data_IF_936753753299
#
_entry.id   IF_936753753299
#
_cell.length_a   1.000
_cell.length_b   1.000
_cell.length_c   1.000
_cell.angle_alpha   90.00
_cell.angle_beta   90.00
_cell.angle_gamma   90.00
#
_symmetry.space_group_name_H-M   'P 1'
#
loop_
_entity.id
_entity.type
_entity.pdbx_description
1 polymer ?
#
# COMPACT_ATOMS: atom_id res chain seq x y z
N UNK A 1 6.89 -28.30 -9.25
CA UNK A 1 5.79 -27.89 -8.19
C UNK A 1 4.12 -28.80 -8.66
N UNK A 2 3.72 -28.15 -10.43
CA UNK A 2 2.52 -28.34 -10.93
C UNK A 2 2.71 -30.12 -11.33
N UNK A 3 3.63 -30.44 -11.60
CA UNK A 3 3.29 -32.35 -11.71
C UNK A 3 3.35 -33.21 -10.31
N UNK A 4 3.73 -32.47 -9.39
CA UNK A 4 3.96 -33.11 -8.00
C UNK A 4 2.23 -32.62 -7.61
N UNK A 5 1.01 -32.07 -7.64
CA UNK A 5 0.29 -31.52 -7.53
C UNK A 5 -0.82 -32.20 -8.22
N UNK A 6 -0.14 -32.35 -9.67
CA UNK A 6 -1.20 -33.19 -10.60
C UNK A 6 -0.91 -34.76 -9.76
N UNK A 7 -0.05 -35.02 -9.81
CA UNK A 7 -0.15 -36.83 -9.22
C UNK A 7 -0.71 -36.85 -7.63
N UNK A 8 -1.16 -35.62 -7.17
CA UNK A 8 -0.99 -36.08 -5.80
C UNK A 8 -3.17 -35.49 -5.71
N UNK A 9 -3.76 -35.61 -6.96
CA UNK A 9 -4.98 -35.52 -7.57
C UNK A 9 -5.87 -37.06 -6.83
N UNK A 10 -5.87 -37.81 -6.16
CA UNK A 10 -5.78 -39.22 -5.91
C UNK A 10 -6.10 -38.65 -4.17
N UNK A 11 -6.06 -37.80 -3.71
CA UNK A 11 -6.20 -37.24 -2.25
C UNK A 11 -7.30 -36.50 -1.81
N UNK A 12 -8.11 -35.98 -3.22
CA UNK A 12 -9.78 -35.52 -3.30
C UNK A 12 -10.01 -35.95 -4.16
N UNK A 13 -9.92 -36.71 -5.11
CA UNK A 13 -10.74 -37.40 -5.98
C UNK A 13 -11.42 -38.65 -5.68
N UNK A 14 -10.63 -39.13 -4.71
CA UNK A 14 -11.31 -40.78 -4.38
C UNK A 14 -12.41 -40.47 -3.44
N UNK A 15 -13.24 -40.99 -3.96
CA UNK A 15 -14.81 -41.54 -2.56
C UNK A 15 -14.35 -42.78 -2.54
N UNK A 16 -14.30 -43.14 -0.81
CA UNK A 16 -14.16 -43.86 0.10
C UNK A 16 -14.59 -45.78 -0.62
N UNK A 17 -14.10 -46.43 -0.88
CA UNK A 17 -14.53 -47.98 -1.70
C UNK A 17 -15.43 -48.58 -0.52
N UNK A 18 -15.60 -48.02 0.79
CA UNK A 18 -16.77 -48.78 1.62
C UNK A 18 -18.20 -47.53 1.84
N UNK A 19 -18.91 -48.32 1.35
CA UNK A 19 -20.32 -47.71 0.71
C UNK A 19 -21.27 -47.13 2.32
N UNK A 20 -20.41 -46.39 3.26
CA UNK A 20 -21.14 -46.07 4.34
C UNK A 20 -20.86 -44.25 4.96
N UNK A 21 -21.18 -43.73 4.54
CA UNK A 21 -21.57 -42.32 5.23
C UNK A 21 -20.65 -41.12 4.14
N UNK A 22 -21.51 -40.58 3.60
CA UNK A 22 -20.77 -38.78 2.97
C UNK A 22 -20.39 -38.27 3.59
N UNK A 23 -18.32 -38.64 3.36
CA UNK A 23 -17.38 -37.75 3.96
C UNK A 23 -16.76 -37.29 2.45
N UNK A 24 -17.04 -36.27 2.14
CA UNK A 24 -16.37 -35.51 1.12
C UNK A 24 -15.34 -35.70 1.95
N UNK A 25 -13.84 -35.64 0.35
CA UNK A 25 -12.54 -35.47 1.16
C UNK A 25 -12.10 -34.38 1.02
N UNK A 26 -12.97 -33.89 1.76
CA UNK A 26 -12.57 -31.89 1.80
C UNK A 26 -11.36 -31.82 3.25
N UNK A 27 -11.55 -32.75 3.71
CA UNK A 27 -10.44 -32.23 4.89
C UNK A 27 -9.16 -31.92 4.51
N UNK A 28 -8.40 -32.67 3.33
CA UNK A 28 -7.28 -32.42 2.80
C UNK A 28 -7.45 -30.67 2.30
N UNK A 29 -8.04 -30.22 2.19
CA UNK A 29 -8.03 -28.67 1.79
C UNK A 29 -8.54 -27.86 2.63
N UNK A 30 -9.79 -28.28 3.95
CA UNK A 30 -10.41 -27.40 4.79
C UNK A 30 -9.61 -27.36 6.39
N UNK A 31 -8.78 -28.48 6.25
CA UNK A 31 -8.14 -28.77 7.59
C UNK A 31 -6.61 -28.76 7.24
N UNK A 32 -5.73 -30.03 6.47
CA UNK A 32 -4.56 -29.98 6.00
C UNK A 32 -3.66 -28.63 5.76
N UNK A 33 -4.39 -28.13 4.62
CA UNK A 33 -3.61 -26.72 3.82
C UNK A 33 -4.25 -25.71 4.75
N UNK A 34 -4.87 -25.84 5.35
CA UNK A 34 -5.50 -24.73 6.33
C UNK A 34 -4.76 -24.50 7.32
N UNK A 35 -4.47 -25.72 8.13
CA UNK A 35 -3.91 -25.74 9.33
C UNK A 35 -2.04 -25.48 9.17
N UNK A 36 -1.64 -25.99 7.66
CA UNK A 36 -0.87 -25.14 7.01
C UNK A 36 -0.20 -23.71 7.35
N UNK A 37 -1.39 -23.04 6.07
CA UNK A 37 -1.93 -21.53 6.38
C UNK A 37 -1.21 -20.97 7.21
N UNK A 38 -2.41 -20.99 8.50
CA UNK A 38 -2.12 -20.73 9.40
C UNK A 38 -0.93 -20.87 10.32
N UNK A 39 -0.50 -21.79 10.26
CA UNK A 39 1.46 -22.04 10.54
C UNK A 39 2.50 -21.13 9.93
N UNK A 40 2.19 -21.16 8.34
CA UNK A 40 2.86 -20.07 7.88
C UNK A 40 2.86 -18.49 7.88
N UNK A 41 1.45 -17.92 8.20
CA UNK A 41 0.81 -17.01 8.36
C UNK A 41 0.90 -16.34 9.75
N UNK A 42 0.95 -17.29 10.76
CA UNK A 42 1.57 -16.93 12.27
C UNK A 42 2.81 -16.60 12.33
N UNK A 43 3.63 -17.04 11.64
CA UNK A 43 5.03 -17.18 11.54
C UNK A 43 5.47 -15.78 10.92
N UNK A 44 4.74 -15.68 9.46
CA UNK A 44 4.71 -14.25 9.37
C UNK A 44 4.68 -13.17 9.87
N UNK A 45 3.47 -13.24 10.70
CA UNK A 45 3.05 -11.66 11.89
C UNK A 45 4.13 -11.94 12.67
N UNK A 46 4.67 -12.89 13.19
CA UNK A 46 5.77 -13.16 14.65
C UNK A 46 7.02 -12.52 14.05
N UNK A 47 7.40 -13.20 13.20
CA UNK A 47 8.76 -12.89 12.75
C UNK A 47 8.84 -11.76 12.00
N UNK A 48 7.97 -11.50 10.79
CA UNK A 48 8.37 -10.64 9.83
C UNK A 48 8.34 -9.60 9.79
N UNK A 49 8.53 -8.86 11.67
CA UNK A 49 8.93 -7.81 11.44
C UNK A 49 10.42 -7.32 11.64
N UNK A 50 10.85 -9.02 11.91
CA UNK A 50 12.62 -8.88 12.87
C UNK A 50 13.73 -9.04 11.28
N UNK A 51 15.07 -8.81 12.20
CA UNK A 51 16.30 -9.51 11.86
C UNK A 51 16.46 -9.41 10.30
N UNK A 52 15.85 -9.56 9.35
CA UNK A 52 16.79 -10.15 8.19
C UNK A 52 17.38 -8.98 7.47
N UNK A 53 18.38 -9.15 7.33
CA UNK A 53 19.54 -8.23 6.58
C UNK A 53 19.58 -8.45 4.78
N UNK A 54 19.27 -9.13 4.53
CA UNK A 54 18.41 -9.95 3.17
C UNK A 54 17.41 -8.82 2.55
N UNK A 55 16.83 -8.38 3.37
CA UNK A 55 15.89 -7.58 2.86
C UNK A 55 16.07 -5.73 3.36
N UNK A 56 16.87 -5.83 3.47
CA UNK A 56 17.43 -4.72 3.41
C UNK A 56 18.29 -3.65 1.99
N UNK A 57 18.24 -4.57 1.10
CA UNK A 57 18.56 -4.51 -0.40
C UNK A 57 17.93 -5.16 -1.32
N UNK A 58 17.10 -4.96 -1.70
CA UNK A 58 16.26 -5.63 -2.76
C UNK A 58 16.24 -5.48 -4.10
N UNK A 59 16.46 -4.39 -4.71
CA UNK A 59 16.35 -4.50 -5.75
C UNK A 59 18.22 -4.78 -6.99
N UNK A 60 17.49 -4.41 -8.32
CA UNK A 60 19.17 -4.62 -9.39
C UNK A 60 19.97 -3.75 -8.73
N UNK A 61 21.30 -4.51 -8.50
CA UNK A 61 23.00 -4.08 -8.09
C UNK A 61 22.54 -3.75 -6.80
N UNK A 62 21.70 -4.03 -6.07
CA UNK A 62 21.74 -3.93 -4.10
C UNK A 62 21.25 -2.02 -4.04
N UNK A 63 20.43 -2.20 -4.82
CA UNK A 63 20.05 -0.77 -4.15
C UNK A 63 18.92 -0.54 -2.84
N UNK A 64 18.79 0.66 -2.03
CA UNK A 64 18.35 0.27 -0.59
C UNK A 64 16.39 0.11 -0.89
N UNK A 65 16.23 -1.03 -0.18
CA UNK A 65 14.63 -1.32 0.18
C UNK A 65 13.73 -0.30 0.55
N UNK A 66 12.82 0.39 -0.51
CA UNK A 66 11.80 0.77 0.26
C UNK A 66 11.10 0.23 1.59
N UNK A 67 9.89 0.79 2.71
CA UNK A 67 9.97 0.62 3.66
C UNK A 67 8.90 -0.52 3.36
N UNK A 68 7.75 -0.63 1.92
CA UNK A 68 7.21 -1.44 1.50
C UNK A 68 8.03 -3.07 1.10
N UNK A 69 8.90 -2.71 0.08
CA UNK A 69 9.42 -3.73 -0.03
C UNK A 69 10.40 -4.30 0.85
N UNK A 70 10.75 -3.73 1.69
CA UNK A 70 11.53 -4.88 3.27
C UNK A 70 10.41 -5.69 3.61
N UNK A 71 9.29 -4.86 4.20
CA UNK A 71 8.26 -5.43 4.54
C UNK A 71 7.30 -6.46 4.06
N UNK A 72 7.40 -6.28 2.82
CA UNK A 72 6.88 -7.77 1.87
C UNK A 72 8.04 -8.66 2.00
N UNK A 73 9.07 -8.35 1.52
CA UNK A 73 10.70 -9.29 1.81
C UNK A 73 10.42 -9.90 3.02
N UNK A 74 10.20 -9.38 4.45
CA UNK A 74 10.12 -10.25 5.40
C UNK A 74 9.60 -11.33 5.47
N UNK A 75 7.89 -10.55 5.06
CA UNK A 75 7.04 -11.37 5.64
C UNK A 75 7.22 -12.58 4.66
N UNK A 76 7.35 -12.81 3.43
CA UNK A 76 7.87 -14.13 3.03
C UNK A 76 8.97 -14.48 3.06
N UNK A 77 9.92 -13.90 3.31
CA UNK A 77 11.06 -15.00 3.80
C UNK A 77 11.08 -15.62 5.26
N UNK A 78 10.26 -14.65 6.25
CA UNK A 78 9.78 -15.34 7.62
C UNK A 78 8.42 -17.00 7.23
N UNK A 79 7.62 -16.63 6.18
CA UNK A 79 7.23 -17.79 5.59
C UNK A 79 7.64 -18.58 5.12
N UNK A 80 8.78 -18.52 3.96
CA UNK A 80 9.57 -19.22 3.46
C UNK A 80 10.57 -20.00 4.47
N UNK A 81 10.67 -19.29 5.57
CA UNK A 81 11.69 -19.85 6.81
C UNK A 81 11.07 -20.80 7.14
N UNK A 82 9.35 -20.54 7.41
CA UNK A 82 9.08 -21.55 8.43
C UNK A 82 8.45 -22.29 7.49
N UNK A 83 8.26 -22.62 6.60
CA UNK A 83 8.08 -23.87 5.50
C UNK A 83 9.21 -24.86 5.21
N UNK A 84 10.37 -24.39 5.00
CA UNK A 84 11.63 -25.13 5.21
C UNK A 84 12.48 -25.50 6.29
N UNK A 85 12.25 -24.97 7.58
CA UNK A 85 12.75 -25.18 8.71
C UNK A 85 11.94 -26.36 9.21
N UNK A 86 12.38 -27.00 10.15
CA UNK A 86 12.22 -28.36 11.05
C UNK A 86 10.45 -27.99 11.31
N UNK A 87 10.07 -29.25 10.88
CA UNK A 87 8.35 -28.79 11.36
C UNK A 87 8.21 -29.18 12.74
N UNK A 88 7.27 -28.31 13.31
CA UNK A 88 6.97 -28.32 14.65
C UNK A 88 7.16 -29.92 15.39
N UNK A 89 7.80 -30.38 16.63
CA UNK A 89 7.15 -31.68 16.78
C UNK A 89 5.53 -32.02 16.90
N UNK A 90 5.29 -33.28 16.63
CA UNK A 90 3.91 -33.60 16.38
C UNK A 90 3.37 -33.41 18.00
N UNK A 91 2.32 -33.22 18.36
CA UNK A 91 1.59 -32.99 19.17
C UNK A 91 0.33 -34.09 19.20
N UNK A 92 0.60 -35.43 20.03
CA UNK A 92 -0.03 -36.66 20.30
C UNK A 92 -1.55 -36.08 20.49
N UNK A 93 -2.78 -36.96 20.34
CA UNK A 93 -2.83 -37.82 18.93
C UNK A 93 -3.58 -37.19 17.64
N UNK A 94 -2.69 -36.48 17.00
CA UNK A 94 -3.19 -35.54 15.99
C UNK A 94 -3.24 -36.92 14.84
N UNK A 95 -4.41 -37.25 13.82
CA UNK A 95 -3.99 -37.94 12.64
C UNK A 95 -3.22 -37.54 12.51
N UNK A 96 -2.35 -38.70 11.17
CA UNK A 96 -1.44 -38.38 10.39
C UNK A 96 -1.91 -37.79 8.86
N UNK A 97 -1.17 -36.70 8.88
CA UNK A 97 -1.19 -36.12 7.47
C UNK A 97 -0.60 -36.13 6.81
N UNK A 98 -1.15 -36.06 5.18
CA UNK A 98 -0.36 -35.97 3.95
C UNK A 98 1.00 -34.95 4.22
N UNK A 99 0.58 -33.96 4.71
CA UNK A 99 1.63 -33.02 4.69
C UNK A 99 2.71 -33.19 5.23
N UNK A 100 2.61 -34.55 6.82
CA UNK A 100 4.09 -34.93 7.10
C UNK A 100 4.88 -34.94 5.99
N UNK A 101 4.61 -35.24 4.59
CA UNK A 101 5.35 -35.81 3.61
C UNK A 101 6.53 -34.48 3.04
N UNK A 102 7.76 -33.82 3.62
CA UNK A 102 7.83 -32.34 3.14
C UNK A 102 8.05 -32.48 1.73
N UNK A 103 7.99 -33.15 0.55
CA UNK A 103 7.50 -32.91 -0.43
C UNK A 103 6.39 -31.93 -0.78
N UNK A 104 5.54 -32.79 -0.11
CA UNK A 104 3.93 -31.85 -0.40
C UNK A 104 3.53 -31.28 0.51
N UNK A 105 3.92 -30.67 2.01
CA UNK A 105 4.38 -29.51 3.04
C UNK A 105 5.14 -28.66 1.91
N UNK A 106 5.99 -28.84 1.08
CA UNK A 106 6.71 -27.85 0.38
C UNK A 106 5.86 -27.62 -0.40
N UNK A 107 5.42 -28.25 -2.01
CA UNK A 107 4.39 -27.68 -2.52
C UNK A 107 3.23 -27.07 -2.41
N UNK A 108 2.45 -27.19 -1.46
CA UNK A 108 1.62 -26.67 -1.22
C UNK A 108 1.52 -25.08 -0.19
N UNK A 109 2.72 -25.46 1.04
CA UNK A 109 3.22 -23.87 1.13
C UNK A 109 3.70 -22.79 0.36
N UNK A 110 4.27 -23.17 -0.72
CA UNK A 110 4.97 -22.61 -1.55
C UNK A 110 3.54 -22.35 -2.79
N UNK A 111 2.59 -22.94 -2.80
CA UNK A 111 1.34 -22.76 -3.86
C UNK A 111 0.43 -21.35 -2.51
N UNK A 112 0.44 -21.45 -1.35
CA UNK A 112 -0.14 -20.54 -0.73
C UNK A 112 0.80 -19.86 -0.55
N UNK A 113 2.02 -19.74 -0.17
CA UNK A 113 3.22 -18.34 -0.30
C UNK A 113 2.79 -17.29 -1.63
N UNK A 114 3.20 -18.07 -2.74
CA UNK A 114 2.80 -17.28 -4.00
C UNK A 114 1.40 -16.40 -4.69
N UNK A 115 0.41 -17.19 -3.95
CA UNK A 115 -1.27 -16.46 -3.83
C UNK A 115 -1.10 -15.16 -2.38
N UNK A 116 -0.56 -15.70 -1.53
CA UNK A 116 -0.22 -14.79 -0.62
C UNK A 116 0.60 -13.53 -1.18
N UNK A 117 1.31 -13.48 -1.97
CA UNK A 117 2.52 -12.92 -2.25
C UNK A 117 1.84 -11.86 -3.83
N UNK A 118 0.84 -12.74 -4.26
CA UNK A 118 -0.29 -11.78 -5.09
C UNK A 118 -1.23 -11.25 -4.46
N UNK A 119 -1.59 -11.65 -3.56
CA UNK A 119 -2.77 -10.60 -2.77
C UNK A 119 -1.94 -9.52 -2.08
N UNK A 120 -0.29 -9.47 -2.18
CA UNK A 120 -0.06 -8.57 -1.30
C UNK A 120 0.57 -7.59 -2.13
N UNK A 121 0.44 -7.90 -3.69
CA UNK A 121 0.63 -6.82 -4.30
C UNK A 121 -0.66 -6.23 -4.99
N UNK A 122 -2.05 -7.05 -5.05
CA UNK A 122 -3.41 -6.59 -5.37
C UNK A 122 -3.42 -5.63 -4.17
N UNK A 123 -2.97 -5.16 -2.83
CA UNK A 123 -3.35 -4.61 -2.08
C UNK A 123 -2.28 -3.61 -1.14
N UNK A 124 -1.19 -3.36 -2.23
CA UNK A 124 0.05 -2.62 -1.71
C UNK A 124 -0.13 -1.19 -2.50
N UNK A 125 -0.11 -0.32 -2.47
CA UNK A 125 -0.59 1.20 -2.55
C UNK A 125 1.24 1.98 -3.32
N UNK A 126 2.17 0.90 -3.18
CA UNK A 126 3.78 1.04 -4.03
C UNK A 126 3.93 -0.25 -4.64
N UNK A 127 5.17 0.15 -5.02
CA UNK A 127 5.80 -1.12 -6.03
C UNK A 127 6.42 -1.91 -4.98
N UNK A 128 6.27 -3.27 -5.02
CA UNK A 128 7.14 -4.30 -3.95
C UNK A 128 7.32 -5.43 -4.48
N UNK A 129 7.82 -5.34 -5.61
CA UNK A 129 8.04 -6.70 -6.78
C UNK A 129 9.64 -7.06 -6.11
N UNK A 130 10.22 -6.02 -5.94
CA UNK A 130 11.71 -6.32 -5.68
C UNK A 130 11.81 -6.74 -4.64
N UNK A 131 10.92 -6.65 -3.55
CA UNK A 131 11.17 -6.97 -2.30
C UNK A 131 10.44 -8.66 -1.70
N UNK A 132 9.16 -9.10 -2.94
CA UNK A 132 9.01 -10.13 -2.91
C UNK A 132 9.52 -11.17 -3.93
N UNK A 133 10.69 -10.62 -4.72
CA UNK A 133 11.61 -11.76 -5.46
C UNK A 133 12.76 -12.18 -4.44
N UNK A 134 13.33 -11.27 -3.54
CA UNK A 134 14.61 -10.62 -2.96
C UNK A 134 13.90 -12.24 -1.81
N UNK A 135 13.11 -12.48 -1.29
CA UNK A 135 12.58 -13.22 -0.32
C UNK A 135 12.45 -14.45 -1.17
N UNK A 136 11.64 -14.86 -2.10
CA UNK A 136 12.01 -16.06 -3.24
C UNK A 136 13.29 -16.66 -3.23
N UNK A 137 14.36 -15.57 -4.18
CA UNK A 137 15.42 -16.21 -4.11
C UNK A 137 16.66 -16.44 -3.22
N UNK A 138 15.84 -15.54 -1.94
CA UNK A 138 17.25 -16.36 -0.45
C UNK A 138 16.96 -17.17 0.45
N UNK A 139 15.29 -18.12 0.24
CA UNK A 139 14.98 -18.99 0.98
C UNK A 139 14.47 -19.60 -0.09
N UNK A 140 13.37 -19.80 -1.04
CA UNK A 140 12.96 -20.28 -1.80
C UNK A 140 13.29 -21.44 -2.80
N UNK A 141 14.62 -21.59 -3.08
CA UNK A 141 15.65 -22.59 -2.74
C UNK A 141 16.36 -23.70 -2.20
N UNK A 142 16.03 -23.32 -1.08
CA UNK A 142 16.60 -24.21 0.02
C UNK A 142 16.15 -25.70 0.68
N UNK A 143 14.84 -26.04 -0.11
CA UNK A 143 14.25 -27.27 0.10
C UNK A 143 14.14 -28.96 -1.19
N UNK A 144 13.93 -29.29 -0.58
CA UNK A 144 13.61 -30.49 -1.72
C UNK A 144 12.48 -30.23 -3.02
N UNK A 145 11.83 -29.30 -2.63
CA UNK A 145 10.82 -28.90 -3.40
C UNK A 145 11.28 -27.10 -3.55
N UNK A 146 12.18 -26.49 -4.74
CA UNK A 146 11.98 -25.17 -5.26
C UNK A 146 11.03 -24.46 -5.26
N UNK A 147 11.04 -23.47 -4.49
CA UNK A 147 10.05 -22.22 -4.90
C UNK A 147 10.56 -21.22 -4.96
N UNK A 148 9.99 -21.00 -6.67
CA UNK A 148 10.72 -20.01 -7.44
C UNK A 148 9.89 -19.24 -7.87
N UNK A 149 10.02 -17.83 -7.75
CA UNK A 149 9.44 -16.76 -8.33
C UNK A 149 10.11 -16.59 -9.73
N UNK A 150 9.38 -16.67 -10.67
CA UNK A 150 9.68 -16.67 -12.09
C UNK A 150 9.03 -15.16 -12.56
N UNK A 151 9.35 -14.00 -11.61
CA UNK A 151 9.60 -12.95 -12.69
C UNK A 151 8.45 -12.23 -12.10
N UNK A 152 8.45 -10.75 -12.33
CA UNK A 152 6.83 -10.16 -11.83
C UNK A 152 5.64 -10.50 -12.53
N UNK A 153 5.50 -11.21 -13.16
CA UNK A 153 4.26 -11.94 -14.08
C UNK A 153 3.98 -13.13 -14.11
N UNK A 154 4.50 -14.11 -12.69
CA UNK A 154 4.25 -15.44 -12.33
C UNK A 154 3.20 -15.54 -12.21
N UNK A 155 2.37 -16.06 -13.25
CA UNK A 155 1.01 -16.93 -13.69
C UNK A 155 1.10 -18.26 -13.98
N UNK A 156 2.38 -19.17 -14.14
CA UNK A 156 2.41 -20.02 -14.14
C UNK A 156 2.00 -21.06 -12.86
N UNK A 157 2.19 -20.96 -11.65
CA UNK A 157 1.31 -21.37 -10.60
C UNK A 157 -0.07 -21.05 -10.67
N UNK A 158 -0.32 -19.97 -10.91
CA UNK A 158 -1.83 -19.75 -10.85
C UNK A 158 -2.39 -20.49 -12.21
N UNK A 159 -2.11 -20.78 -13.49
CA UNK A 159 -1.99 -21.12 -13.85
C UNK A 159 -2.14 -23.26 -14.11
N UNK A 160 -1.43 -23.27 -12.96
CA UNK A 160 -1.40 -25.04 -12.98
C UNK A 160 -2.72 -24.70 -11.67
N UNK A 161 -2.74 -24.41 -10.53
CA UNK A 161 -3.73 -24.29 -10.12
C UNK A 161 -4.93 -24.39 -10.57
N UNK A 162 -5.30 -23.64 -11.21
CA UNK A 162 -6.62 -23.99 -12.34
C UNK A 162 -6.80 -24.68 -13.33
N UNK A 163 -6.03 -25.45 -13.76
CA UNK A 163 -5.63 -26.58 -14.68
C UNK A 163 -6.28 -28.14 -13.60
N UNK A 164 -6.02 -27.79 -12.23
CA UNK A 164 -6.11 -29.03 -11.73
C UNK A 164 -7.83 -28.63 -10.90
N UNK A 165 -8.79 -29.99 -11.44
CA UNK A 165 -10.36 -29.82 -10.72
C UNK A 165 -10.32 -30.87 -9.85
N UNK A 166 -11.25 -30.13 -8.81
CA UNK A 166 -11.67 -31.09 -7.30
C UNK A 166 -12.38 -31.99 -7.52
N UNK A 167 -13.77 -31.68 -8.53
CA UNK A 167 -14.85 -32.26 -8.00
C UNK A 167 -15.23 -32.71 -9.76
N UNK A 168 -15.22 -34.09 -9.84
CA UNK A 168 -15.67 -34.60 -10.91
C UNK A 168 -17.07 -34.67 -10.91
N UNK A 169 -18.09 -34.12 -11.73
CA UNK A 169 -19.03 -34.63 -12.15
C UNK A 169 -19.92 -33.30 -13.11
N UNK A 170 -20.19 -34.17 -14.32
CA UNK A 170 -20.25 -34.00 -15.41
C UNK A 170 -21.64 -32.56 -15.67
N UNK A 171 -22.01 -31.57 -14.90
CA UNK A 171 -22.88 -30.70 -14.49
C UNK A 171 -22.93 -29.48 -13.68
N UNK A 172 -21.79 -29.30 -13.22
CA UNK A 172 -21.16 -28.05 -12.26
C UNK A 172 -20.38 -27.48 -13.07
N UNK A 173 -19.97 -26.21 -12.53
CA UNK A 173 -18.84 -25.26 -13.22
C UNK A 173 -17.50 -25.79 -11.81
N UNK A 174 -16.88 -26.62 -12.26
CA UNK A 174 -15.85 -27.91 -11.29
C UNK A 174 -14.86 -26.18 -10.45
N UNK A 175 -14.98 -26.44 -9.19
CA UNK A 175 -14.26 -25.92 -8.31
C UNK A 175 -12.98 -26.15 -8.52
N UNK A 176 -11.75 -25.23 -8.48
CA UNK A 176 -10.07 -25.63 -8.95
C UNK A 176 -9.79 -25.60 -7.68
N UNK A 177 -8.64 -26.20 -8.12
CA UNK A 177 -6.87 -26.49 -6.84
C UNK A 177 -6.71 -24.66 -6.10
N UNK A 178 -7.26 -24.15 -7.30
CA UNK A 178 -6.71 -22.04 -7.31
C UNK A 178 -8.09 -21.81 -6.28
N UNK A 179 -9.19 -22.39 -6.69
CA UNK A 179 -10.39 -21.64 -5.99
C UNK A 179 -10.25 -22.30 -4.50
N UNK A 180 -9.87 -23.76 -4.24
CA UNK A 180 -9.39 -24.15 -2.54
C UNK A 180 -8.58 -22.84 -1.92
N UNK A 181 -7.72 -22.33 -3.08
CA UNK A 181 -6.22 -21.77 -1.85
C UNK A 181 -6.65 -20.57 -2.05
N UNK A 182 -7.49 -19.69 -3.35
CA UNK A 182 -7.74 -18.53 -3.04
C UNK A 182 -8.60 -18.44 -1.52
N UNK A 183 -9.45 -19.80 -1.03
CA UNK A 183 -10.38 -19.48 0.12
C UNK A 183 -9.56 -19.86 0.87
N UNK A 184 -9.07 -20.54 1.42
CA UNK A 184 -8.09 -20.37 2.48
C UNK A 184 -7.66 -19.07 3.05
N UNK A 185 -6.66 -18.42 2.03
CA UNK A 185 -6.24 -17.00 2.60
C UNK A 185 -7.77 -15.87 2.34
N UNK A 186 -8.85 -15.75 1.78
CA UNK A 186 -10.06 -14.80 1.90
C UNK A 186 -10.67 -15.18 3.45
N UNK A 187 -10.27 -13.92 3.65
CA UNK A 187 -10.54 -13.33 4.90
C UNK A 187 -9.87 -13.63 6.59
N UNK A 188 -8.87 -14.00 5.99
CA UNK A 188 -7.50 -14.21 6.81
C UNK A 188 -7.42 -12.54 7.55
N UNK A 189 -7.58 -12.39 8.83
CA UNK A 189 -6.94 -10.85 9.21
C UNK A 189 -5.92 -11.39 9.40
N UNK A 190 -4.80 -11.85 9.28
CA UNK A 190 -3.41 -11.52 9.37
C UNK A 190 -2.86 -10.88 7.58
N UNK A 191 -3.95 -11.43 6.95
CA UNK A 191 -3.62 -11.04 5.53
C UNK A 191 -3.51 -8.71 5.43
N UNK A 192 -4.66 -8.61 6.35
CA UNK A 192 -5.49 -7.78 6.41
C UNK A 192 -4.07 -6.82 7.26
N UNK A 193 -3.73 -7.25 8.22
CA UNK A 193 -2.51 -6.38 9.27
C UNK A 193 -1.45 -6.77 8.67
N UNK A 194 -0.83 -7.69 8.13
CA UNK A 194 0.43 -7.58 7.09
C UNK A 194 0.50 -6.73 5.70
N UNK A 195 -0.77 -6.47 5.12
CA UNK A 195 -1.50 -5.18 4.55
C UNK A 195 -1.12 -3.77 4.98
N UNK A 196 -1.92 -4.05 5.99
CA UNK A 196 -1.30 -2.60 6.98
C UNK A 196 0.08 -2.04 6.88
N UNK A 197 1.25 -2.91 7.19
CA UNK A 197 2.36 -2.50 7.36
C UNK A 197 2.98 -2.46 6.21
N UNK A 198 2.53 -3.08 5.15
CA UNK A 198 3.48 -2.99 3.65
C UNK A 198 2.87 -1.90 3.39
N UNK A 199 1.67 -0.95 3.88
CA UNK A 199 1.66 0.33 3.32
C UNK A 199 1.94 1.05 4.12
N UNK A 200 2.51 0.83 5.05
CA UNK A 200 2.97 1.68 6.43
C UNK A 200 4.22 2.19 6.22
N UNK A 201 4.46 3.73 4.72
CA UNK A 201 5.33 4.28 4.75
C UNK A 201 5.18 5.67 5.76
N UNK A 202 6.28 5.56 6.20
CA UNK A 202 6.17 7.13 7.50
C UNK A 202 6.77 8.55 6.80
N UNK A 203 7.54 8.71 6.08
CA UNK A 203 8.37 9.13 5.78
C UNK A 203 7.80 10.23 3.96
N UNK A 204 7.53 11.15 3.84
CA UNK A 204 6.69 11.99 2.50
C UNK A 204 7.45 11.53 1.50
N UNK A 205 9.15 11.32 1.35
CA UNK A 205 9.96 10.95 0.55
C UNK A 205 9.47 9.99 -0.29
N UNK A 206 9.96 8.77 1.00
CA UNK A 206 9.49 7.66 0.40
C UNK A 206 8.24 6.99 -0.01
N UNK A 207 7.06 7.48 0.29
CA UNK A 207 5.94 7.48 -0.09
C UNK A 207 5.66 8.33 -1.53
N UNK A 208 6.25 9.26 -1.33
CA UNK A 208 6.26 9.96 -2.94
C UNK A 208 7.24 9.23 -4.02
N UNK A 209 8.23 8.68 -3.72
CA UNK A 209 8.82 7.55 -4.64
C UNK A 209 8.05 6.47 -4.98
N UNK A 210 7.41 5.91 -3.96
CA UNK A 210 7.41 4.29 -3.85
C UNK A 210 5.93 4.22 -4.39
N UNK A 211 4.87 5.52 -4.25
CA UNK A 211 3.51 4.88 -4.92
C UNK A 211 3.46 6.00 -6.42
N UNK A 212 4.79 6.90 -6.77
CA UNK A 212 4.99 7.17 -8.50
C UNK A 212 5.66 5.80 -8.91
N UNK A 213 6.10 5.61 -8.35
CA UNK A 213 6.70 4.26 -8.97
C UNK A 213 6.01 3.14 -9.35
N UNK A 214 4.77 2.80 -8.71
CA UNK A 214 3.80 2.04 -8.07
C UNK A 214 2.64 2.25 -9.35
N UNK A 215 2.28 3.99 -9.78
CA UNK A 215 1.40 4.57 -10.52
C UNK A 215 2.19 4.33 -11.88
N UNK A 216 3.08 4.77 -11.98
CA UNK A 216 4.06 4.39 -13.31
C UNK A 216 4.23 3.06 -14.04
N UNK A 217 4.11 1.72 -12.79
CA UNK A 217 4.56 0.24 -13.58
C UNK A 217 2.90 -0.10 -14.14
N UNK A 218 2.03 0.55 -13.36
CA UNK A 218 0.71 0.43 -14.00
C UNK A 218 0.59 0.93 -15.09
N UNK A 219 -0.38 0.11 -16.10
CA UNK A 219 -1.06 0.49 -17.76
C UNK A 219 -1.63 1.61 -17.42
N UNK A 220 -1.51 2.49 -18.31
CA UNK A 220 -2.46 3.54 -18.95
C UNK A 220 -3.70 3.32 -18.61
N UNK A 221 -4.76 4.01 -18.29
CA UNK A 221 -6.18 3.98 -18.21
C UNK A 221 -6.71 3.81 -19.58
N UNK A 222 -7.34 3.09 -20.33
CA UNK A 222 -7.83 2.42 -21.71
C UNK A 222 -6.54 2.25 -22.58
N UNK A 223 -5.17 1.65 -22.43
CA UNK A 223 -4.10 1.79 -23.81
C UNK A 223 -2.99 0.77 -23.21
N UNK A 224 -2.10 0.74 -23.28
CA UNK A 224 -0.80 -0.11 -23.81
C UNK A 224 0.20 0.84 -23.35
N UNK A 225 0.80 0.15 -21.78
CA UNK A 225 2.21 1.25 -22.22
C UNK A 225 2.47 1.96 -20.65
N UNK A 226 3.45 1.86 -19.78
CA UNK A 226 3.53 2.40 -18.31
C UNK A 226 3.38 3.66 -18.78
N UNK A 227 3.65 4.49 -17.81
CA UNK A 227 3.62 6.23 -17.53
C UNK A 227 5.03 7.04 -17.26
N UNK A 228 4.89 8.13 -18.01
CA UNK A 228 6.59 8.68 -17.74
C UNK A 228 6.37 10.13 -17.27
N UNK A 229 7.41 10.25 -16.52
CA UNK A 229 7.70 11.66 -15.56
C UNK A 229 7.38 12.68 -16.05
N UNK A 230 6.58 12.85 -17.79
CA UNK A 230 5.55 13.71 -17.96
C UNK A 230 3.94 13.40 -17.48
N UNK A 231 3.74 12.66 -17.42
CA UNK A 231 2.75 12.27 -17.06
C UNK A 231 2.42 12.30 -15.82
N UNK A 232 3.17 12.21 -14.95
CA UNK A 232 3.22 12.72 -13.70
C UNK A 232 3.07 13.84 -13.18
N UNK A 233 3.62 14.54 -13.68
CA UNK A 233 3.96 16.45 -14.19
C UNK A 233 2.73 17.07 -14.20
N UNK A 234 2.27 16.21 -15.44
CA UNK A 234 0.50 16.88 -15.84
C UNK A 234 -0.49 16.49 -14.63
N UNK A 235 -0.62 15.31 -14.06
CA UNK A 235 -2.02 15.09 -13.21
C UNK A 235 -1.42 15.53 -11.87
N UNK A 236 0.17 15.81 -11.65
CA UNK A 236 0.24 16.67 -10.14
C UNK A 236 -0.53 18.00 -10.37
N UNK A 237 -0.47 18.45 -11.76
CA UNK A 237 -0.63 19.78 -12.20
C UNK A 237 -1.98 20.11 -11.69
N UNK A 238 -2.80 19.18 -12.17
CA UNK A 238 -4.60 18.94 -12.29
C UNK A 238 -4.64 18.73 -10.80
N UNK A 239 -3.86 18.07 -9.86
CA UNK A 239 -4.19 17.77 -8.08
C UNK A 239 -3.99 19.29 -7.70
N UNK A 240 -2.93 20.08 -8.25
CA UNK A 240 -2.99 21.56 -8.07
C UNK A 240 -4.28 22.81 -7.93
N UNK A 241 -4.90 22.33 -9.07
CA UNK A 241 -5.96 22.84 -9.24
C UNK A 241 -7.21 22.27 -8.98
N UNK A 242 -7.22 20.97 -8.30
CA UNK A 242 -8.24 20.52 -7.54
C UNK A 242 -8.12 20.65 -6.00
N UNK A 243 -7.30 20.95 -5.61
CA UNK A 243 -6.64 21.45 -4.01
C UNK A 243 -7.01 23.09 -4.25
N UNK A 244 -6.86 24.27 -5.13
CA UNK A 244 -7.32 25.05 -4.70
C UNK A 244 -8.28 25.42 -5.23
N UNK A 245 -9.37 24.61 -5.74
CA UNK A 245 -10.62 24.78 -5.60
C UNK A 245 -11.52 23.63 -4.21
N UNK A 246 -10.74 22.87 -3.68
CA UNK A 246 -11.18 22.29 -2.00
C UNK A 246 -10.47 23.23 -1.46
N UNK A 247 -9.92 24.60 -1.57
CA UNK A 247 -9.73 25.20 -0.65
C UNK A 247 -9.92 26.79 -0.70
N UNK A 248 -11.18 27.05 -1.38
CA UNK A 248 -11.86 27.94 -1.48
C UNK A 248 -12.84 28.69 -0.65
N UNK A 249 -13.03 29.73 -0.32
CA UNK A 249 -13.50 30.48 1.08
C UNK A 249 -14.89 29.45 1.23
N UNK A 250 -15.86 29.36 0.42
CA UNK A 250 -16.94 28.58 0.77
C UNK A 250 -16.59 27.30 0.95
N UNK A 251 -15.26 26.43 0.66
CA UNK A 251 -15.04 25.30 1.46
C UNK A 251 -14.42 25.34 2.48
N UNK A 252 -13.81 26.94 3.24
CA UNK A 252 -13.58 27.00 4.47
C UNK A 252 -14.37 27.36 5.20
N UNK A 253 -15.59 27.70 4.94
CA UNK A 253 -16.76 28.22 5.65
C UNK A 253 -17.73 27.00 5.90
N UNK A 254 -17.81 25.74 5.45
CA UNK A 254 -18.10 24.90 5.69
C UNK A 254 -18.16 24.40 7.37
N UNK A 255 -19.17 24.36 7.71
CA UNK A 255 -19.18 23.69 8.91
C UNK A 255 -18.73 22.69 9.86
N UNK A 256 -18.88 21.77 8.78
CA UNK A 256 -17.61 20.65 8.92
C UNK A 256 -16.20 20.78 9.49
N UNK A 257 -15.79 21.80 8.69
CA UNK A 257 -14.25 21.97 9.51
C UNK A 257 -14.13 23.23 10.85
N UNK A 258 -15.00 24.06 10.83
CA UNK A 258 -14.91 24.61 11.91
C UNK A 258 -14.60 24.36 12.90
N UNK A 259 -15.20 22.92 13.73
CA UNK A 259 -14.56 22.29 14.96
C UNK A 259 -13.26 22.09 15.13
N UNK A 260 -12.54 21.65 14.14
CA UNK A 260 -10.96 21.40 13.47
C UNK A 260 -10.31 22.77 13.78
N UNK A 261 -10.41 23.75 14.19
CA UNK A 261 -9.37 25.53 14.19
C UNK A 261 -10.25 26.10 15.02
N UNK A 262 -11.31 25.01 15.86
CA UNK A 262 -11.82 26.66 17.24
C UNK A 262 -10.45 26.39 18.58
N UNK A 263 -9.74 25.77 18.69
CA UNK A 263 -8.86 25.56 20.04
C UNK A 263 -7.50 25.91 19.72
N UNK A 264 -7.49 26.96 18.95
CA UNK A 264 -6.04 27.44 18.91
C UNK A 264 -5.04 27.96 19.69
N UNK A 265 -4.46 27.63 20.34
CA UNK A 265 -3.74 28.56 21.85
C UNK A 265 -3.24 29.65 21.55
N UNK A 266 -3.55 31.10 21.88
CA UNK A 266 -3.60 32.58 21.99
C UNK A 266 -1.62 32.29 21.94
N UNK A 267 -1.36 33.36 21.37
CA UNK A 267 0.21 33.54 21.31
C UNK A 267 -0.06 35.22 22.22
N UNK A 268 0.99 35.09 22.92
CA UNK A 268 0.95 36.53 23.75
C UNK A 268 -0.53 37.48 24.08
N UNK A 269 -1.49 36.14 24.68
CA UNK A 269 -2.51 37.03 25.04
C UNK A 269 -3.25 37.06 23.82
N UNK A 270 -2.73 37.25 22.49
CA UNK A 270 -3.83 37.72 21.38
C UNK A 270 -4.10 36.24 20.58
N UNK A 271 -5.35 36.37 20.29
CA UNK A 271 -6.01 35.23 19.17
C UNK A 271 -5.07 35.11 18.14
N UNK A 272 -5.12 33.40 18.11
CA UNK A 272 -4.67 33.46 16.64
C UNK A 272 -5.97 33.09 15.56
N UNK A 273 -5.13 33.43 14.15
CA UNK A 273 -6.15 34.03 12.73
C UNK A 273 -6.36 32.36 12.24
N UNK A 274 -7.75 32.25 12.24
CA UNK A 274 -8.26 30.50 12.23
C UNK A 274 -8.28 30.35 10.56
N UNK A 275 -7.97 31.44 9.43
CA UNK A 275 -7.84 31.04 8.51
C UNK A 275 -6.72 30.20 7.68
N UNK A 276 -5.64 30.70 8.85
CA UNK A 276 -4.49 29.66 8.15
C UNK A 276 -5.01 27.95 8.44
N UNK A 277 -5.80 27.92 9.72
CA UNK A 277 -5.66 26.83 9.62
C UNK A 277 -7.04 26.06 8.95
N UNK A 278 -7.62 26.86 9.03
CA UNK A 278 -9.08 26.27 7.48
C UNK A 278 -8.81 26.22 6.60
N UNK A 279 -7.57 26.89 6.02
CA UNK A 279 -6.80 25.94 4.57
C UNK A 279 -6.53 25.39 4.54
N UNK A 280 -5.05 25.02 5.57
CA UNK A 280 -4.87 23.45 5.58
C UNK A 280 -5.79 22.46 6.00
N UNK A 281 -6.56 22.76 7.00
CA UNK A 281 -7.85 21.51 7.24
C UNK A 281 -8.59 21.47 5.91
N UNK A 282 -9.08 22.37 5.18
CA UNK A 282 -9.91 22.22 3.66
C UNK A 282 -8.75 21.17 2.86
N UNK A 283 -7.59 21.85 2.84
CA UNK A 283 -6.75 20.50 2.10
C UNK A 283 -6.50 19.59 2.30
N UNK A 284 -6.43 19.56 3.78
CA UNK A 284 -6.12 17.73 4.33
C UNK A 284 -7.41 16.77 4.11
N UNK A 285 -8.82 17.55 4.35
CA UNK A 285 -9.62 17.65 3.61
C UNK A 285 -10.23 17.31 2.36
N UNK A 286 -9.89 17.80 0.85
CA UNK A 286 -9.75 17.10 -0.05
C UNK A 286 -8.98 16.29 -0.42
N UNK A 287 -7.82 16.07 0.40
CA UNK A 287 -7.16 14.82 -0.14
C UNK A 287 -7.55 13.47 0.86
N UNK A 288 -8.16 13.56 1.85
CA UNK A 288 -8.42 12.26 2.78
C UNK A 288 -9.77 12.18 1.55
N UNK A 289 -10.74 13.24 1.35
CA UNK A 289 -11.23 12.61 0.96
C UNK A 289 -11.54 12.17 -0.76
N UNK A 290 -10.38 12.04 -1.29
CA UNK A 290 -10.08 11.45 -2.76
C UNK A 290 -9.98 9.58 -2.37
N UNK A 291 -11.27 9.16 -3.12
CA UNK A 291 -12.31 8.17 -3.10
C UNK A 291 -11.24 7.29 -4.03
N UNK A 292 -11.68 5.69 -4.24
CA UNK A 292 -11.29 4.86 -5.59
C UNK A 292 -13.30 5.06 -5.90
N UNK A 293 -13.02 4.90 -7.02
CA UNK A 293 -13.90 5.05 -8.09
C UNK A 293 -13.69 4.12 -9.45
N UNK A 294 -14.22 3.20 -9.70
CA UNK A 294 -14.18 2.27 -10.53
C UNK A 294 -15.00 2.74 -11.74
N UNK A 295 -15.93 3.45 -11.32
CA UNK A 295 -15.95 4.21 -12.83
C UNK A 295 -15.35 5.14 -13.44
N UNK A 296 -14.98 5.84 -13.08
CA UNK A 296 -13.82 6.69 -13.07
C UNK A 296 -12.24 6.90 -13.60
N UNK A 297 -12.32 5.57 -13.25
CA UNK A 297 -10.79 4.71 -13.43
C UNK A 297 -9.68 5.02 -12.41
N UNK A 298 -10.62 5.08 -11.34
CA UNK A 298 -9.87 5.72 -10.02
C UNK A 298 -9.30 4.36 -9.27
N UNK A 299 -8.39 3.69 -9.38
CA UNK A 299 -8.17 2.63 -8.60
C UNK A 299 -7.38 2.71 -7.22
N UNK A 300 -7.38 2.03 -6.41
CA UNK A 300 -6.26 2.01 -4.75
C UNK A 300 -4.90 2.77 -5.35
N UNK A 301 -3.99 2.44 -6.31
CA UNK A 301 -3.38 3.17 -6.46
C UNK A 301 -2.94 4.60 -6.90
N UNK A 302 -3.76 4.59 -8.17
CA UNK A 302 -4.38 5.83 -8.52
C UNK A 302 -4.73 7.18 -7.07
N UNK A 303 -5.69 6.63 -6.72
CA UNK A 303 -6.05 7.14 -5.22
C UNK A 303 -4.86 7.49 -4.04
N UNK A 304 -4.02 6.32 -3.89
CA UNK A 304 -2.92 6.67 -3.21
C UNK A 304 -1.90 8.12 -3.76
N UNK A 305 -1.84 7.37 -4.97
CA UNK A 305 -0.71 8.45 -5.45
C UNK A 305 -1.21 10.34 -5.47
N UNK A 306 -2.61 10.32 -5.98
CA UNK A 306 -3.29 11.92 -5.84
C UNK A 306 -2.75 12.58 -4.50
N UNK A 307 -3.16 11.26 -3.51
CA UNK A 307 -3.21 11.59 -2.09
C UNK A 307 -1.84 12.10 -1.86
N UNK A 308 -0.84 11.09 -2.38
CA UNK A 308 0.49 11.78 -2.02
C UNK A 308 1.17 12.92 -2.54
N UNK A 309 1.00 13.00 -3.83
CA UNK A 309 0.68 14.43 -4.16
C UNK A 309 0.24 15.88 -3.59
N UNK A 310 -1.02 15.68 -3.65
CA UNK A 310 -1.94 16.51 -2.88
C UNK A 310 -1.04 16.87 -1.48
N UNK A 311 -0.78 16.21 -0.76
CA UNK A 311 -0.17 16.35 0.75
C UNK A 311 1.79 16.95 0.29
N UNK A 312 2.29 16.86 -0.75
CA UNK A 312 3.31 17.65 -0.81
C UNK A 312 2.99 18.99 -1.49
N UNK A 313 2.00 18.67 -2.30
CA UNK A 313 1.11 20.50 -2.94
C UNK A 313 0.59 21.33 -1.87
N UNK A 314 -0.01 20.79 -0.75
CA UNK A 314 -0.35 21.16 0.63
C UNK A 314 0.64 21.79 1.60
N UNK A 315 2.07 20.75 1.76
CA UNK A 315 2.83 21.66 2.39
C UNK A 315 3.80 22.31 1.52
N UNK A 316 3.80 22.55 0.44
CA UNK A 316 4.60 24.21 -0.55
C UNK A 316 3.91 24.75 -0.31
N UNK A 317 2.34 25.21 -0.39
CA UNK A 317 1.58 25.93 0.13
C UNK A 317 1.78 26.47 1.80
N UNK A 318 2.27 25.54 2.50
CA UNK A 318 2.15 26.30 4.13
C UNK A 318 3.38 26.44 4.12
N UNK A 319 4.77 26.19 3.49
CA UNK A 319 6.16 26.86 3.60
C UNK A 319 5.65 28.34 2.74
N UNK A 320 4.77 28.79 0.98
CA UNK A 320 4.50 29.82 0.79
C UNK A 320 3.88 30.77 1.83
N UNK A 321 3.02 30.33 3.23
CA UNK A 321 2.36 31.08 3.77
C UNK A 321 3.18 31.12 4.93
N UNK A 322 4.35 30.90 4.83
CA UNK A 322 5.43 31.01 6.06
C UNK A 322 6.65 31.95 5.50
N UNK A 323 7.00 31.74 4.51
CA UNK A 323 7.82 32.54 3.48
C UNK A 323 7.71 34.32 4.30
N UNK A 324 9.10 34.94 4.15
CA UNK A 324 8.89 36.17 4.50
C UNK A 324 8.35 36.74 3.49
N UNK A 325 7.81 36.83 2.13
CA UNK A 325 7.56 37.64 1.42
C UNK A 325 5.28 37.89 1.79
N UNK A 326 5.19 36.67 2.30
CA UNK A 326 3.68 36.68 2.78
C UNK A 326 3.63 37.84 3.72
N UNK A 327 2.54 38.56 3.44
CA UNK A 327 1.63 39.84 4.19
C UNK A 327 1.38 38.58 5.77
N UNK A 328 1.69 40.15 6.60
CA UNK A 328 0.90 39.65 7.84
C UNK A 328 1.29 38.60 8.72
N UNK A 329 2.31 37.86 8.32
CA UNK A 329 2.67 36.18 9.01
C UNK A 329 2.57 36.09 10.57
N UNK A 330 3.24 37.28 10.89
CA UNK A 330 3.53 36.82 12.45
C UNK A 330 2.43 37.44 13.28
N UNK A 331 1.74 38.76 12.82
CA UNK A 331 0.56 39.10 13.10
C UNK A 331 -0.79 38.74 13.16
N UNK A 332 -0.86 37.81 12.53
CA UNK A 332 -1.90 36.77 11.99
C UNK A 332 -1.62 35.62 12.91
N UNK A 333 -0.26 35.28 13.07
CA UNK A 333 0.23 33.70 13.73
C UNK A 333 0.08 32.74 13.03
N UNK A 334 0.17 32.87 11.74
CA UNK A 334 0.29 32.14 10.39
C UNK A 334 0.91 30.61 10.64
N UNK A 335 1.72 30.68 11.42
CA UNK A 335 2.53 29.46 11.50
C UNK A 335 1.73 28.30 12.69
N UNK A 336 0.95 29.19 13.82
CA UNK A 336 -0.04 28.41 14.49
C UNK A 336 -1.13 27.86 14.10
N UNK A 337 -1.81 28.47 12.91
CA UNK A 337 -2.54 27.61 12.31
C UNK A 337 -2.33 26.54 11.52
N UNK A 338 -1.52 26.52 10.31
CA UNK A 338 -0.55 25.47 9.98
C UNK A 338 -0.54 24.19 10.90
N UNK A 339 0.36 24.51 11.68
CA UNK A 339 0.78 23.38 12.55
C UNK A 339 -0.24 23.09 13.62
N UNK A 340 -1.47 23.48 14.02
CA UNK A 340 -2.52 23.24 14.77
C UNK A 340 -3.43 22.11 13.52
N UNK A 341 -3.70 22.58 12.42
CA UNK A 341 -4.54 21.29 11.75
C UNK A 341 -3.28 20.46 11.11
N UNK A 342 -1.98 20.65 10.84
CA UNK A 342 -1.30 19.29 10.69
C UNK A 342 -1.44 18.17 11.77
N UNK A 343 -1.11 18.71 13.36
CA UNK A 343 -0.59 18.64 14.27
C UNK A 343 -1.89 18.03 15.43
N UNK A 344 -2.99 18.74 15.60
CA UNK A 344 -3.99 17.95 15.95
C UNK A 344 -5.60 18.02 15.58
N UNK A 345 -5.78 18.48 14.27
CA UNK A 345 -7.08 18.56 13.26
C UNK A 345 -6.74 17.37 12.35
N UNK A 346 -5.56 16.94 12.20
CA UNK A 346 -5.63 15.97 10.79
C UNK A 346 -5.86 14.58 11.05
N UNK A 347 -5.35 14.28 12.24
CA UNK A 347 -5.84 12.39 12.10
C UNK A 347 -7.49 12.18 12.29
N UNK A 348 -8.03 13.41 13.08
CA UNK A 348 -9.71 13.90 12.97
C UNK A 348 -10.37 14.47 11.70
N UNK A 349 -9.30 15.10 10.78
CA UNK A 349 -10.06 15.18 9.55
C UNK A 349 -9.86 14.11 8.62
N UNK A 350 -8.67 13.05 8.86
CA UNK A 350 -8.48 11.92 8.62
C UNK A 350 -9.55 10.88 8.65
N UNK A 351 -10.08 10.58 10.16
CA UNK A 351 -11.02 9.87 10.72
C UNK A 351 -12.44 10.48 10.06
N UNK A 352 -12.98 11.17 9.83
CA UNK A 352 -14.36 11.61 9.08
C UNK A 352 -13.61 11.45 7.59
N UNK A 353 -13.56 11.18 7.41
CA UNK A 353 -13.49 11.32 5.49
C UNK A 353 -12.92 9.57 4.98
N UNK A 354 -13.13 9.83 3.81
CA UNK A 354 -12.73 8.69 2.84
C UNK A 354 -11.52 7.52 3.70
N UNK A 355 -10.60 8.40 4.17
CA UNK A 355 -9.38 7.28 4.31
C UNK A 355 -9.59 6.80 5.95
N UNK A 356 -11.09 7.04 6.62
CA UNK A 356 -11.76 6.56 8.45
C UNK A 356 -11.17 4.95 8.70
N UNK A 357 -10.91 4.31 7.37
CA UNK A 357 -10.91 2.69 7.32
C UNK A 357 -10.07 1.95 6.69
N UNK A 358 -9.03 2.91 5.92
CA UNK A 358 -8.69 2.60 4.66
C UNK A 358 -7.25 1.98 5.08
N UNK A 359 -6.82 1.16 4.86
CA UNK A 359 -5.32 0.63 4.69
C UNK A 359 -4.04 1.25 3.67
N UNK A 360 -5.19 1.88 2.74
CA UNK A 360 -3.78 2.67 1.84
C UNK A 360 -3.90 3.58 1.62
N UNK A 361 -4.48 4.58 3.44
CA UNK A 361 -4.39 5.54 3.59
C UNK A 361 -2.71 6.23 4.85
N UNK A 362 -2.49 6.83 4.26
CA UNK A 362 -1.41 7.48 5.40
C UNK A 362 -2.06 8.68 6.06
N UNK A 363 -0.88 9.45 6.74
CA UNK A 363 -1.38 10.66 7.62
C UNK A 363 -0.41 11.65 6.89
N UNK A 364 -0.62 12.71 6.49
CA UNK A 364 -0.05 13.79 5.53
C UNK A 364 0.75 14.79 6.68
N UNK A 365 1.50 14.29 7.03
CA UNK A 365 2.80 15.08 8.07
C UNK A 365 3.21 16.61 7.28
N UNK A 366 2.73 17.42 8.55
CA UNK A 366 3.96 18.47 7.95
C UNK A 366 5.38 18.21 7.82
N UNK A 367 5.62 18.29 6.76
CA UNK A 367 7.12 18.29 6.32
C UNK A 367 7.48 19.31 4.95
N UNK A 368 8.56 20.50 6.02
CA UNK A 368 8.89 21.60 4.43
C UNK A 368 9.51 20.85 3.67
N UNK A 369 9.25 21.84 2.66
CA UNK A 369 10.12 21.62 1.24
C UNK A 369 11.53 21.35 1.25
N UNK A 370 11.94 22.04 2.33
CA UNK A 370 13.36 22.10 2.19
C UNK A 370 13.96 20.69 3.10
N UNK A 371 13.07 20.23 3.99
CA UNK A 371 13.33 18.60 4.19
C UNK A 371 13.41 17.59 3.25
N UNK A 372 12.81 17.94 2.19
CA UNK A 372 12.37 17.40 0.43
C UNK A 372 14.15 17.83 -0.01
N UNK A 373 14.75 18.75 -0.14
CA UNK A 373 15.75 19.17 -0.86
C UNK A 373 16.75 18.25 -0.81
N UNK A 374 16.41 17.05 -0.83
CA UNK A 374 17.38 15.86 -0.35
C UNK A 374 17.00 14.46 -1.47
N UNK A 375 15.48 14.95 -1.70
CA UNK A 375 14.11 13.78 -2.23
C UNK A 375 14.61 13.23 -3.49
N UNK A 376 15.54 12.61 -4.26
CA UNK A 376 16.03 12.25 -5.15
C UNK A 376 14.58 10.54 -5.58
N UNK A 377 13.61 11.67 -6.60
CA UNK A 377 12.41 10.54 -7.24
C UNK A 377 12.98 9.73 -8.46
N UNK A 378 14.11 10.33 -8.91
CA UNK A 378 14.29 9.15 -9.98
C UNK A 378 13.89 9.35 -11.85
N UNK A 379 13.97 10.42 -12.09
CA UNK A 379 13.69 11.11 -12.98
C UNK A 379 15.19 11.59 -13.93
N UNK A 380 15.42 11.43 -15.23
CA UNK A 380 16.25 11.46 -15.45
C UNK A 380 17.24 12.92 -15.58
N UNK A 381 16.43 13.91 -15.80
CA UNK A 381 16.79 15.30 -15.22
C UNK A 381 17.80 15.63 -14.32
N UNK A 382 18.04 14.80 -13.38
CA UNK A 382 18.59 14.57 -11.99
C UNK A 382 18.22 15.96 -10.80
N UNK A 383 16.65 16.58 -11.05
CA UNK A 383 16.35 18.02 -10.43
C UNK A 383 15.70 16.68 -9.18
N UNK A 384 15.71 16.84 -8.25
CA UNK A 384 15.08 16.70 -6.78
C UNK A 384 13.60 17.42 -6.64
N UNK A 385 12.90 16.85 -5.65
CA UNK A 385 11.30 16.57 -5.55
C UNK A 385 11.40 18.19 -5.25
N UNK A 386 12.02 19.02 -4.14
CA UNK A 386 11.76 20.11 -4.38
C UNK A 386 11.89 21.03 -5.24
N UNK A 387 13.02 21.18 -6.01
CA UNK A 387 13.43 22.05 -7.51
C UNK A 387 12.61 21.57 -8.35
N UNK A 388 11.37 20.23 -8.23
CA UNK A 388 10.61 20.00 -9.22
C UNK A 388 9.22 21.54 -9.02
N UNK A 389 9.12 20.99 -7.29
CA UNK A 389 7.60 21.59 -7.00
C UNK A 389 7.94 23.51 -6.89
N UNK A 390 9.15 23.83 -6.70
CA UNK A 390 9.53 24.92 -6.57
C UNK A 390 9.47 25.74 -8.48
N UNK A 391 10.39 25.02 -8.89
CA UNK A 391 10.35 25.25 -10.63
C UNK A 391 9.34 25.42 -11.47
N UNK A 392 8.43 24.90 -11.77
CA UNK A 392 8.04 23.57 -12.66
C UNK A 392 6.49 24.16 -11.88
N UNK A 393 6.56 24.22 -10.39
CA UNK A 393 4.44 24.48 -10.29
C UNK A 393 4.18 25.87 -9.54
N UNK A 394 5.49 26.13 -8.60
CA UNK A 394 4.94 27.14 -7.71
C UNK A 394 5.91 28.32 -8.06
N UNK A 395 6.25 28.64 -9.13
CA UNK A 395 6.52 29.90 -10.13
C UNK A 395 5.24 30.91 -9.91
N UNK A 396 5.41 32.05 -9.31
CA UNK A 396 3.89 32.72 -9.15
C UNK A 396 3.69 33.38 -10.29
N UNK A 397 4.38 33.53 -11.40
CA UNK A 397 4.76 34.71 -12.82
C UNK A 397 4.08 33.54 -13.72
N UNK A 398 4.71 31.88 -13.84
CA UNK A 398 3.80 30.91 -14.50
C UNK A 398 2.78 30.12 -14.33
N UNK A 399 2.46 30.22 -13.16
CA UNK A 399 1.48 29.30 -12.37
C UNK A 399 0.34 29.91 -12.51
N UNK A 400 -0.67 30.41 -12.64
CA UNK A 400 -1.66 30.94 -12.35
C UNK A 400 -2.39 30.28 -11.18
N UNK A 401 -2.45 28.57 -10.94
CA UNK A 401 -3.19 28.45 -10.03
C UNK A 401 -2.83 28.86 -8.55
N UNK A 402 -1.33 28.94 -8.57
CA UNK A 402 -0.52 29.54 -7.36
C UNK A 402 -0.45 30.30 -6.83
N UNK A 403 -0.77 31.01 -8.38
CA UNK A 403 -1.13 32.74 -8.13
C UNK A 403 -2.16 32.90 -7.52
N UNK A 404 -3.71 32.41 -7.76
CA UNK A 404 -4.79 32.36 -7.29
C UNK A 404 -5.16 32.12 -5.90
N UNK A 405 -4.70 31.30 -5.57
CA UNK A 405 -4.32 30.61 -3.96
C UNK A 405 -3.43 31.90 -2.99
N UNK A 406 -2.36 31.76 -3.46
CA UNK A 406 -1.81 33.08 -2.64
C UNK A 406 -2.39 34.72 -2.69
N UNK A 407 -3.09 35.18 -3.57
CA UNK A 407 -3.34 36.25 -3.81
C UNK A 407 -5.12 35.95 -2.99
N UNK A 408 -5.97 34.68 -3.07
CA UNK A 408 -6.90 34.37 -1.98
C UNK A 408 -6.39 34.27 -0.30
N UNK A 409 -5.25 33.51 -0.46
CA UNK A 409 -4.83 33.31 0.74
C UNK A 409 -4.69 35.10 2.19
N UNK A 410 -3.84 35.84 1.21
CA UNK A 410 -3.93 37.19 1.39
C UNK A 410 -4.88 38.02 2.30
N UNK A 411 -6.05 37.77 0.81
CA UNK A 411 -7.14 38.25 1.18
C UNK A 411 -8.19 37.95 2.33
N UNK A 412 -8.32 37.02 2.35
CA UNK A 412 -8.63 36.01 4.12
C UNK A 412 -7.83 35.77 5.16
N UNK A 413 -6.73 35.96 5.18
CA UNK A 413 -5.91 35.86 6.47
C UNK A 413 -5.42 37.54 6.94
N UNK A 414 -5.05 38.27 6.18
CA UNK A 414 -4.78 39.93 6.75
C UNK A 414 -5.77 41.10 6.99
#
# INVERSE_FOLDING_TARGET
MCQRLDCMKHLWTQKDASGAGTQSNDNFWTKDVQDLWDELAGAMITNGGTGETACNKVGINGTPASPSEKAACKFLHAGLQKLYGPAPPATPPAAPSVLDNPSFRQTMGCFLLHAYAKHMKEKATCLIDEGIQKAFETVGNKGVVPCQWQGMDDSKWENCLDSITINGGAAVSGETAKTKVDNILKGDSKIEDMAKEVNNVTQLCDQVKCVTNRWMSQNKAGGTGTRTWKNVWEEVQKELTKLAGGTTKKKREDSALTPYCNDIPKVNGKAVDKEACLLIAAGLKNLYDIKEDKNHDVDAVTASFLRTMQCVLLNAIADKLQDEKFPCKDEKNVQKGINHAFEKSNSAIKGKSACSSNDKCFECKRVPLTELATCEIGEKDGKKLKEKIEEDLLKEDENTEMKKIKDQAIKDIC
#
